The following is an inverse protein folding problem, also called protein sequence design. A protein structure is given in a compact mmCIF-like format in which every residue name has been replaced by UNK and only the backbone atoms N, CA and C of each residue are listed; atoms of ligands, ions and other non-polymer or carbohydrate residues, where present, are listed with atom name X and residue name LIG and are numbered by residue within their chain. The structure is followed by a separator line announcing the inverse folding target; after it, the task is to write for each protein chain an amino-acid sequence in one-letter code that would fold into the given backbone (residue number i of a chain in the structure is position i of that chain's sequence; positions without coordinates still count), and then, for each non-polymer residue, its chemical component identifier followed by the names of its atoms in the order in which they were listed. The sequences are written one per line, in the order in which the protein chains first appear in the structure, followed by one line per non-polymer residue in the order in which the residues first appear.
data_IF_947404975324
#
_entry.id   IF_947404975324
#
_cell.length_a   1.000
_cell.length_b   1.000
_cell.length_c   1.000
_cell.angle_alpha   90.00
_cell.angle_beta   90.00
_cell.angle_gamma   90.00
#
_symmetry.space_group_name_H-M   'P 1'
#
loop_
_entity.id
_entity.type
_entity.pdbx_description
1 polymer ?
#
# COMPACT_ATOMS: atom_id res chain seq x y z
N UNK A 1 1.93 -11.87 -13.09
CA UNK A 1 2.17 -11.74 -11.53
C UNK A 1 2.16 -12.98 -11.12
N UNK A 2 2.88 -13.61 -10.38
CA UNK A 2 2.43 -14.78 -9.57
C UNK A 2 1.94 -13.95 -8.67
N UNK A 3 0.10 -14.98 -8.31
CA UNK A 3 -0.82 -14.29 -7.51
C UNK A 3 -0.20 -14.43 -5.93
N UNK A 4 0.54 -13.95 -5.52
CA UNK A 4 0.39 -12.77 -3.85
C UNK A 4 -1.11 -12.34 -3.71
N UNK A 5 -1.36 -12.68 -2.52
CA UNK A 5 -2.20 -11.45 -2.26
C UNK A 5 -2.13 -10.11 -2.53
N UNK A 6 -2.88 -9.16 -2.84
CA UNK A 6 -3.03 -7.97 -2.85
C UNK A 6 -3.29 -7.40 -1.60
N UNK A 7 -3.19 -7.80 -0.48
CA UNK A 7 -3.40 -7.49 0.74
C UNK A 7 -1.86 -7.74 1.30
N UNK A 8 -1.63 -6.56 1.99
CA UNK A 8 -0.38 -6.25 2.65
C UNK A 8 -0.87 -6.10 3.87
N UNK A 9 0.70 -6.73 4.67
CA UNK A 9 1.01 -6.72 5.75
C UNK A 9 1.08 -5.47 6.45
N UNK A 10 0.60 -4.85 7.50
CA UNK A 10 1.59 -3.65 7.80
C UNK A 10 1.58 -4.20 9.85
N UNK A 11 3.12 -4.28 9.94
CA UNK A 11 3.53 -4.78 11.35
C UNK A 11 4.19 -3.93 12.00
N UNK A 12 3.66 -3.97 13.37
CA UNK A 12 4.71 -2.64 14.09
C UNK A 12 4.83 -4.04 15.28
N UNK A 13 5.29 -3.59 16.73
CA UNK A 13 5.41 -3.86 18.24
C UNK A 13 5.56 -2.63 18.96
N UNK A 14 4.58 -2.87 19.75
CA UNK A 14 4.03 -2.51 21.44
C UNK A 14 5.14 -3.19 22.49
N UNK A 15 5.76 -2.87 23.06
CA UNK A 15 6.41 -3.42 24.27
C UNK A 15 6.45 -4.96 23.90
N UNK A 16 7.07 -5.24 22.89
CA UNK A 16 7.63 -6.43 22.71
C UNK A 16 6.06 -7.56 22.38
N UNK A 17 5.21 -6.67 22.10
CA UNK A 17 3.81 -7.31 21.63
C UNK A 17 3.81 -6.98 20.19
N UNK A 18 3.78 -7.83 18.97
CA UNK A 18 3.23 -7.80 17.67
C UNK A 18 2.10 -7.44 17.30
N UNK A 19 1.93 -6.40 16.52
CA UNK A 19 0.76 -6.02 16.24
C UNK A 19 0.74 -5.72 14.48
N UNK A 20 -0.44 -6.26 14.13
CA UNK A 20 -0.49 -6.48 12.60
C UNK A 20 -1.94 -5.82 12.38
N UNK A 21 -1.93 -5.19 10.93
CA UNK A 21 -3.10 -4.69 9.91
C UNK A 21 -2.95 -5.02 8.49
N UNK A 22 -4.24 -5.32 8.20
CA UNK A 22 -4.13 -5.89 6.91
C UNK A 22 -4.83 -4.42 5.69
N UNK A 23 -4.21 -4.27 4.55
CA UNK A 23 -4.52 -3.41 3.97
C UNK A 23 -4.60 -3.91 2.62
N UNK A 24 -5.72 -4.02 1.80
CA UNK A 24 -6.02 -3.93 0.31
C UNK A 24 -5.13 -3.12 -0.96
N UNK A 25 -4.00 -3.23 -1.66
CA UNK A 25 -4.05 -2.64 -2.25
C UNK A 25 -4.52 -2.72 -3.81
N UNK A 26 -5.11 -4.14 -3.67
CA UNK A 26 -5.87 -4.10 -5.62
C UNK A 26 -6.65 -3.26 -6.16
N UNK A 27 -7.16 -3.82 -7.26
CA UNK A 27 -8.10 -2.70 -7.84
C UNK A 27 -9.14 -2.43 -6.84
N UNK A 28 -10.20 -1.62 -7.22
CA UNK A 28 -10.99 -1.13 -6.19
C UNK A 28 -12.39 -1.94 -6.21
N UNK A 29 -12.99 -2.89 -5.26
CA UNK A 29 -14.23 -3.27 -5.26
C UNK A 29 -15.24 -2.42 -4.35
N UNK A 30 -16.00 -1.76 -5.14
CA UNK A 30 -16.95 -1.13 -4.79
C UNK A 30 -18.00 -1.68 -3.79
N UNK A 31 -18.01 -1.15 -2.62
CA UNK A 31 -18.65 -1.04 -1.22
C UNK A 31 -18.08 -2.22 0.23
N UNK A 32 -16.19 -1.88 -0.52
CA UNK A 32 -15.40 -3.03 0.02
C UNK A 32 -14.20 -2.00 0.77
N UNK A 33 -14.37 -1.53 2.11
CA UNK A 33 -13.32 -1.33 2.54
C UNK A 33 -11.59 -1.91 2.36
N UNK A 34 -10.79 -1.14 2.13
CA UNK A 34 -9.12 -1.29 1.77
C UNK A 34 -8.70 -1.97 3.36
N UNK A 35 -9.66 -1.53 4.41
CA UNK A 35 -8.94 -1.48 6.10
C UNK A 35 -9.24 -3.34 6.09
N UNK A 36 -8.80 -4.27 5.75
CA UNK A 36 -9.28 -5.33 6.43
C UNK A 36 -9.39 -6.19 7.44
N UNK A 37 -8.86 -5.42 8.17
CA UNK A 37 -8.45 -6.36 10.01
C UNK A 37 -7.13 -5.88 10.91
N UNK A 38 -7.26 -6.04 12.07
CA UNK A 38 -6.23 -5.72 13.09
C UNK A 38 -6.00 -6.70 14.27
N UNK A 39 -5.01 -7.16 14.45
CA UNK A 39 -4.54 -8.06 15.46
C UNK A 39 -3.34 -7.82 16.13
N UNK A 40 -3.81 -8.04 17.88
CA UNK A 40 -2.90 -7.64 19.10
C UNK A 40 -2.55 -8.84 19.06
N UNK A 41 -1.26 -9.32 19.06
CA UNK A 41 -0.44 -10.79 19.09
C UNK A 41 0.30 -10.99 20.19
N UNK A 42 -0.57 -10.96 21.61
CA UNK A 42 -0.75 -11.42 22.99
C UNK A 42 -0.61 -12.44 23.66
N UNK A 43 -0.90 -13.56 22.86
CA UNK A 43 -1.25 -14.80 23.26
C UNK A 43 -0.05 -15.94 23.27
N UNK A 44 0.16 -17.26 23.91
CA UNK A 44 1.02 -18.02 24.10
C UNK A 44 1.18 -18.54 22.26
N UNK A 45 0.62 -18.73 21.42
CA UNK A 45 0.82 -18.81 20.01
C UNK A 45 1.20 -17.94 18.99
N UNK A 46 1.80 -16.67 19.95
CA UNK A 46 2.39 -15.82 19.20
C UNK A 46 2.87 -16.04 17.84
N UNK A 47 4.16 -16.80 17.64
CA UNK A 47 5.33 -16.58 16.85
C UNK A 47 4.07 -17.62 15.62
N UNK A 48 3.17 -18.34 15.82
CA UNK A 48 2.06 -19.19 14.68
C UNK A 48 0.96 -18.36 14.30
N UNK A 49 0.41 -17.17 15.09
CA UNK A 49 -0.28 -16.31 14.90
C UNK A 49 0.51 -15.19 14.01
N UNK A 50 1.86 -14.74 14.48
CA UNK A 50 2.22 -13.58 13.45
C UNK A 50 2.18 -14.56 11.89
N UNK A 51 3.38 -15.36 11.90
CA UNK A 51 3.29 -16.26 11.11
C UNK A 51 2.03 -16.50 9.87
N UNK A 52 0.97 -17.13 10.76
CA UNK A 52 -0.23 -16.82 10.03
C UNK A 52 -0.94 -15.57 9.10
N UNK A 53 -0.08 -14.45 9.93
CA UNK A 53 -0.91 -13.44 9.45
C UNK A 53 -0.51 -12.60 8.48
N UNK A 54 1.13 -13.15 8.30
CA UNK A 54 2.02 -12.21 7.36
C UNK A 54 2.42 -13.30 6.39
N UNK A 55 2.37 -14.50 6.50
CA UNK A 55 2.61 -15.76 5.25
C UNK A 55 2.01 -15.32 3.96
N UNK A 56 3.12 -15.34 3.09
CA UNK A 56 2.69 -14.94 1.58
C UNK A 56 2.13 -13.55 1.21
N UNK A 57 2.35 -13.20 2.29
CA UNK A 57 2.03 -11.21 1.95
C UNK A 57 3.24 -10.70 2.03
N UNK A 58 2.69 -9.58 1.11
CA UNK A 58 3.96 -8.66 1.03
C UNK A 58 3.70 -7.64 2.84
N UNK A 59 4.88 -7.56 3.21
CA UNK A 59 4.89 -6.40 4.68
C UNK A 59 5.15 -5.26 4.66
N UNK A 60 4.75 -4.03 4.63
CA UNK A 60 5.26 -2.91 5.48
C UNK A 60 5.93 -2.93 7.18
N UNK A 61 7.04 -2.89 7.24
CA UNK A 61 7.57 -3.03 8.82
C UNK A 61 7.81 -1.66 9.24
N UNK A 62 7.72 -1.36 10.92
CA UNK A 62 8.34 -0.43 11.54
C UNK A 62 9.62 -1.23 12.09
N UNK A 63 10.77 -0.07 12.52
CA UNK A 63 11.30 -0.84 13.52
C UNK A 63 11.41 -2.07 14.35
N UNK A 64 9.90 -1.72 15.47
CA UNK A 64 9.09 -2.48 16.32
C UNK A 64 9.41 -3.85 15.79
N UNK A 65 8.47 -3.71 14.65
CA UNK A 65 7.56 -4.72 13.51
C UNK A 65 8.82 -5.75 13.16
N UNK A 66 9.86 -5.62 12.57
CA UNK A 66 10.58 -5.84 11.71
C UNK A 66 11.74 -6.57 12.65
N UNK A 67 11.85 -6.12 14.10
CA UNK A 67 12.77 -6.91 14.90
C UNK A 67 11.67 -7.93 15.66
N UNK A 68 9.94 -7.65 16.17
CA UNK A 68 8.86 -8.83 16.27
C UNK A 68 9.21 -9.77 15.16
N UNK A 69 9.22 -9.72 14.13
CA UNK A 69 9.36 -10.90 12.97
C UNK A 69 10.60 -11.80 13.05
N UNK A 70 11.85 -10.82 13.50
CA UNK A 70 12.93 -11.45 12.99
C UNK A 70 13.26 -12.21 14.57
N UNK A 71 12.39 -11.85 15.83
CA UNK A 71 12.81 -12.74 16.86
C UNK A 71 12.08 -14.03 16.70
N UNK A 72 11.05 -14.60 16.00
CA UNK A 72 10.04 -15.51 15.62
C UNK A 72 10.93 -15.87 14.55
N UNK A 73 11.72 -15.66 14.00
CA UNK A 73 12.87 -16.60 12.86
C UNK A 73 11.93 -16.22 11.05
N UNK A 74 10.81 -15.08 10.97
CA UNK A 74 10.49 -15.09 10.14
C UNK A 74 10.87 -13.79 8.98
N UNK A 75 11.66 -14.36 8.47
CA UNK A 75 11.94 -14.02 6.99
C UNK A 75 11.01 -13.19 6.25
N UNK A 76 10.36 -12.27 6.63
CA UNK A 76 9.41 -11.11 5.34
C UNK A 76 10.26 -11.44 3.74
N UNK A 77 9.45 -12.32 3.37
CA UNK A 77 10.89 -12.52 2.00
C UNK A 77 10.06 -11.48 0.66
N UNK A 78 9.21 -10.62 1.07
CA UNK A 78 8.81 -9.92 0.17
C UNK A 78 8.40 -7.84 1.27
N UNK A 79 8.57 -7.28 0.84
CA UNK A 79 8.48 -5.96 1.47
C UNK A 79 8.00 -5.01 0.67
N UNK A 80 7.22 -4.22 0.90
CA UNK A 80 6.36 -3.13 0.55
C UNK A 80 7.61 -1.58 0.22
N UNK A 81 8.17 -0.92 -0.84
CA UNK A 81 8.76 -0.04 -0.90
C UNK A 81 8.35 1.19 -0.75
N UNK A 82 7.67 1.63 0.31
CA UNK A 82 6.83 2.59 0.34
C UNK A 82 6.91 4.07 -0.50
N UNK A 83 8.43 4.11 -0.66
CA UNK A 83 8.67 5.68 -1.49
C UNK A 83 8.96 5.12 -3.15
N UNK A 84 9.53 4.29 -3.14
CA UNK A 84 9.11 4.06 -4.67
C UNK A 84 7.97 4.00 -5.19
N UNK A 85 6.52 3.19 -4.16
CA UNK A 85 5.45 2.64 -5.14
C UNK A 85 4.47 4.86 -4.49
N UNK A 86 4.88 5.17 -3.96
CA UNK A 86 4.53 6.41 -4.12
C UNK A 86 5.52 7.60 -5.69
N UNK A 87 6.45 7.37 -5.45
CA UNK A 87 7.40 7.42 -7.21
C UNK A 87 6.18 7.05 -8.17
N UNK A 88 6.43 5.55 -8.43
CA UNK A 88 5.40 4.97 -9.47
C UNK A 88 4.12 5.20 -9.72
N UNK A 89 3.45 5.79 -8.44
CA UNK A 89 2.15 6.41 -8.59
C UNK A 89 2.05 7.81 -9.33
N UNK A 90 3.19 8.54 -8.84
CA UNK A 90 3.22 9.86 -9.54
C UNK A 90 3.45 10.31 -10.92
N UNK A 91 4.66 8.96 -11.48
CA UNK A 91 5.20 8.61 -12.63
C UNK A 91 4.23 7.98 -13.24
N UNK A 92 3.07 7.31 -13.15
CA UNK A 92 1.95 7.25 -13.76
C UNK A 92 1.18 8.14 -14.45
N UNK A 93 0.74 9.27 -12.74
CA UNK A 93 -0.21 10.37 -13.33
C UNK A 93 0.84 11.07 -14.10
N UNK A 94 1.69 11.36 -14.25
CA UNK A 94 2.68 12.17 -14.97
C UNK A 94 2.10 11.54 -16.87
N UNK A 95 2.50 10.01 -17.04
CA UNK A 95 2.51 9.46 -18.26
C UNK A 95 0.82 10.05 -18.40
N UNK A 96 0.02 9.89 -17.84
CA UNK A 96 -1.32 10.19 -18.02
C UNK A 96 -1.34 11.71 -19.03
N UNK A 97 -1.03 12.57 -17.92
CA UNK A 97 -1.18 13.95 -17.68
C UNK A 97 0.07 14.44 -19.61
N UNK A 98 0.69 13.81 -19.80
CA UNK A 98 1.49 13.84 -21.07
C UNK A 98 0.43 13.16 -22.08
N UNK A 99 -0.05 12.19 -22.00
CA UNK A 99 -1.44 11.70 -23.19
C UNK A 99 -2.59 13.08 -23.34
N UNK A 100 -2.92 13.15 -21.85
CA UNK A 100 -3.84 14.05 -22.31
C UNK A 100 -2.61 15.88 -23.04
N UNK A 101 -2.01 16.25 -23.16
CA UNK A 101 -1.49 17.44 -23.60
C UNK A 101 -1.38 16.89 -24.83
N UNK A 102 -0.73 15.64 -25.36
CA UNK A 102 -0.72 14.95 -27.02
C UNK A 102 -1.93 15.15 -27.66
N UNK A 103 -2.41 14.56 -27.07
CA UNK A 103 -4.17 14.68 -27.13
C UNK A 103 -4.99 16.62 -27.56
N UNK A 104 -4.26 17.07 -26.32
CA UNK A 104 -5.18 18.58 -27.12
C UNK A 104 -4.36 19.44 -27.56
N UNK A 105 -3.26 18.93 -28.52
CA UNK A 105 -2.35 19.45 -29.90
C UNK A 105 -3.21 19.24 -30.76
N UNK A 106 -4.57 18.18 -31.33
CA UNK A 106 -5.18 17.95 -32.49
C UNK A 106 -6.40 17.58 -32.38
N UNK A 107 -6.80 17.94 -30.79
CA UNK A 107 -8.54 18.25 -30.52
C UNK A 107 -8.87 19.31 -29.84
N UNK A 108 -9.10 20.17 -30.31
CA UNK A 108 -9.65 21.23 -29.92
C UNK A 108 -10.82 20.81 -28.40
N UNK A 109 -11.47 21.90 -27.77
CA UNK A 109 -12.28 21.60 -26.45
C UNK A 109 -11.95 20.18 -25.59
N UNK A 110 -10.46 19.95 -25.26
CA UNK A 110 -10.39 18.56 -24.76
C UNK A 110 -10.70 19.24 -23.00
N UNK A 111 -11.50 18.89 -21.97
CA UNK A 111 -11.45 18.81 -21.05
C UNK A 111 -9.78 18.47 -20.35
N UNK A 112 -9.48 19.18 -18.69
CA UNK A 112 -8.30 18.58 -18.76
C UNK A 112 -8.73 17.66 -17.43
N UNK A 113 -7.57 16.58 -17.32
CA UNK A 113 -7.86 16.08 -16.19
C UNK A 113 -7.90 16.59 -14.84
N UNK A 114 -8.30 15.88 -13.59
CA UNK A 114 -8.38 16.42 -12.38
C UNK A 114 -7.97 15.36 -11.40
N UNK A 115 -6.13 15.71 -11.60
CA UNK A 115 -5.48 14.87 -10.67
C UNK A 115 -5.76 14.91 -9.28
N UNK A 116 -5.83 14.11 -8.74
CA UNK A 116 -6.36 13.85 -7.07
C UNK A 116 -5.02 14.73 -6.62
N UNK A 117 -4.86 14.94 -5.25
CA UNK A 117 -4.00 15.42 -4.55
C UNK A 117 -3.70 13.88 -3.68
N UNK A 118 -2.20 13.60 -4.00
CA UNK A 118 -1.53 12.50 -3.36
C UNK A 118 -1.55 12.78 -1.68
N UNK A 119 -1.64 11.81 -0.78
CA UNK A 119 -0.69 12.25 0.55
C UNK A 119 0.84 12.25 0.50
N UNK A 120 0.62 13.38 1.77
CA UNK A 120 2.50 13.81 2.24
C UNK A 120 3.02 12.33 2.12
N UNK A 121 4.63 12.22 1.99
CA UNK A 121 5.40 11.27 2.64
C UNK A 121 5.42 10.89 3.89
N UNK A 122 4.95 9.35 3.97
CA UNK A 122 4.61 8.55 5.60
C UNK A 122 6.34 8.73 6.22
N UNK A 123 6.32 9.41 7.59
CA UNK A 123 6.91 8.42 8.49
C UNK A 123 6.10 7.41 9.19
N UNK A 124 6.44 6.39 8.82
CA UNK A 124 6.33 5.02 9.30
C UNK A 124 6.25 5.06 10.65
N UNK A 125 7.55 6.02 11.30
CA UNK A 125 8.05 5.73 12.79
C UNK A 125 6.87 6.60 13.66
N UNK A 126 6.24 8.08 13.04
CA UNK A 126 5.72 9.05 13.67
C UNK A 126 3.98 8.76 13.43
N UNK A 127 4.09 7.42 12.33
CA UNK A 127 2.41 7.68 11.97
C UNK A 127 1.94 7.30 13.18
N UNK A 128 0.99 7.63 13.66
CA UNK A 128 -0.37 7.58 14.67
C UNK A 128 -1.75 7.85 14.53
N UNK A 129 -2.47 7.22 14.66
CA UNK A 129 -3.82 7.55 14.89
C UNK A 129 -4.70 8.34 15.77
N UNK A 130 -5.21 8.95 16.38
CA UNK A 130 -5.70 9.45 17.10
C UNK A 130 -7.00 8.77 18.00
N UNK A 131 -7.48 7.79 17.64
CA UNK A 131 -8.34 7.00 17.84
C UNK A 131 -8.39 5.79 17.80
N UNK A 132 -9.08 4.53 18.83
CA UNK A 132 -9.04 3.05 18.76
C UNK A 132 -7.63 2.68 20.61
N UNK A 133 -7.67 1.41 20.36
CA UNK A 133 -6.50 0.57 20.87
C UNK A 133 -5.51 1.13 21.07
N UNK A 134 -4.70 2.12 21.64
CA UNK A 134 -3.68 2.60 21.66
C UNK A 134 -2.20 1.38 21.00
N UNK A 135 -2.30 0.76 21.13
CA UNK A 135 -1.54 -0.48 20.88
C UNK A 135 -1.48 -0.59 19.38
N UNK A 136 -2.77 0.05 18.81
CA UNK A 136 -2.57 -0.52 17.27
C UNK A 136 -2.68 0.76 16.69
N UNK A 137 -2.69 2.53 17.34
CA UNK A 137 -2.09 3.12 16.76
C UNK A 137 -1.36 4.21 15.63
N UNK A 138 -0.11 3.04 15.58
CA UNK A 138 0.75 3.49 14.92
C UNK A 138 0.21 2.42 13.22
N UNK A 139 0.19 1.29 13.41
CA UNK A 139 -0.70 0.83 12.19
C UNK A 139 -1.87 0.82 11.59
N UNK A 140 -2.48 1.41 12.60
CA UNK A 140 -3.52 2.21 11.76
C UNK A 140 -3.59 3.50 11.56
N UNK A 141 -2.30 4.16 11.67
CA UNK A 141 -1.90 5.55 10.91
C UNK A 141 -1.72 5.00 9.89
N UNK A 142 -0.47 4.19 9.69
CA UNK A 142 -0.07 4.16 8.59
C UNK A 142 -0.95 3.09 7.25
N UNK A 143 -1.69 2.56 7.86
CA UNK A 143 -2.82 1.56 7.15
C UNK A 143 -4.05 3.00 6.66
N UNK A 144 -3.83 3.38 7.34
CA UNK A 144 -5.49 4.91 6.81
C UNK A 144 -4.39 6.13 5.91
N UNK A 145 -3.00 5.93 6.14
CA UNK A 145 -2.33 6.63 4.76
C UNK A 145 -2.04 6.10 3.74
N UNK A 146 -2.34 4.74 3.71
CA UNK A 146 -2.21 3.60 2.54
C UNK A 146 -3.50 3.62 1.66
N UNK A 147 -4.69 3.81 2.78
CA UNK A 147 -5.72 3.49 2.13
C UNK A 147 -6.30 5.03 1.32
N UNK A 148 -5.75 5.93 2.02
CA UNK A 148 -5.90 7.20 1.39
C UNK A 148 -4.72 7.27 0.01
N UNK A 149 -3.87 7.15 -0.16
CA UNK A 149 -2.95 6.89 -1.57
C UNK A 149 -3.91 5.83 -2.26
N UNK A 150 -4.67 4.72 -1.88
CA UNK A 150 -5.41 3.81 -2.73
C UNK A 150 -6.20 4.70 -3.39
N UNK A 151 -7.16 5.62 -2.33
CA UNK A 151 -8.04 6.49 -2.93
C UNK A 151 -7.71 7.23 -3.81
N UNK A 152 -6.97 7.90 -3.77
CA UNK A 152 -6.02 8.50 -4.66
C UNK A 152 -5.85 8.25 -5.88
N UNK A 153 -4.98 6.58 -5.84
CA UNK A 153 -4.84 6.32 -7.28
C UNK A 153 -6.03 5.47 -7.92
N UNK A 154 -7.25 5.56 -7.12
CA UNK A 154 -8.66 5.21 -7.93
C UNK A 154 -8.79 6.34 -8.82
N UNK A 155 -8.58 7.42 -8.18
CA UNK A 155 -9.13 8.62 -8.50
C UNK A 155 -8.49 8.78 -9.92
N UNK A 156 -7.21 8.59 -10.19
CA UNK A 156 -6.19 8.64 -10.96
C UNK A 156 -7.04 7.62 -12.19
N UNK A 157 -7.02 6.08 -11.63
CA UNK A 157 -7.50 5.13 -12.93
C UNK A 157 -8.86 5.62 -13.23
N UNK A 158 -9.88 6.48 -12.21
CA UNK A 158 -11.41 7.51 -12.78
C UNK A 158 -10.48 8.06 -14.26
N UNK A 159 -9.86 8.78 -14.05
CA UNK A 159 -9.72 9.71 -14.76
C UNK A 159 -9.23 9.20 -16.15
N UNK A 160 -8.81 7.83 -16.03
CA UNK A 160 -7.95 7.49 -17.28
C UNK A 160 -9.26 6.35 -17.82
N UNK A 161 -10.08 5.95 -17.42
CA UNK A 161 -11.17 5.27 -17.88
C UNK A 161 -12.14 5.94 -18.57
N UNK A 162 -12.36 7.59 -18.08
CA UNK A 162 -13.44 8.28 -18.46
C UNK A 162 -12.86 8.41 -19.93
N UNK A 163 -11.46 8.39 -20.08
CA UNK A 163 -11.30 9.04 -21.49
C UNK A 163 -10.32 8.36 -22.55
N UNK A 164 -11.21 8.03 -23.44
CA UNK A 164 -11.11 7.30 -24.68
C UNK A 164 -9.86 6.68 -25.10
N UNK A 165 -8.84 8.05 -25.30
CA UNK A 165 -7.43 7.85 -25.59
C UNK A 165 -6.41 7.89 -24.57
N UNK A 166 -6.86 7.72 -23.72
CA UNK A 166 -6.15 7.54 -22.26
C UNK A 166 -5.66 5.80 -21.54
N UNK A 167 -7.57 5.48 -22.23
CA UNK A 167 -7.80 3.88 -21.48
C UNK A 167 -6.45 2.95 -22.39
N UNK A 168 -6.04 2.80 -23.48
CA UNK A 168 -5.60 2.18 -23.75
C UNK A 168 -3.93 2.28 -23.11
N UNK A 169 -3.30 2.79 -22.35
CA UNK A 169 -2.38 3.07 -21.30
C UNK A 169 -2.09 1.83 -19.95
N UNK A 170 -3.56 1.34 -20.30
CA UNK A 170 -3.17 0.52 -18.91
C UNK A 170 -4.52 -0.89 -19.15
N UNK A 171 -4.97 -1.09 -20.11
CA UNK A 171 -6.20 -1.36 -20.84
C UNK A 171 -7.53 -1.21 -20.12
N UNK A 172 -8.71 -1.45 -20.34
CA UNK A 172 -10.41 -0.98 -20.07
C UNK A 172 -10.37 -1.27 -18.82
N UNK A 173 -9.86 -2.51 -17.99
CA UNK A 173 -10.18 -2.37 -16.39
C UNK A 173 -9.49 -1.71 -15.43
N UNK A 174 -10.04 -1.39 -14.29
CA UNK A 174 -9.36 -0.34 -12.98
C UNK A 174 -8.05 -1.45 -12.70
N UNK A 175 -6.90 -0.76 -12.34
CA UNK A 175 -5.80 -1.22 -11.96
C UNK A 175 -5.41 -1.40 -10.45
N UNK A 176 -4.77 -2.52 -10.18
CA UNK A 176 -4.29 -2.18 -8.35
C UNK A 176 -3.18 -1.16 -8.24
N UNK A 177 -3.30 -0.78 -7.17
CA UNK A 177 -1.80 0.30 -7.09
C UNK A 177 -0.31 -0.55 -7.59
N UNK A 178 0.12 0.92 -8.31
CA UNK A 178 1.32 0.06 -8.74
C UNK A 178 2.29 -0.04 -7.57
N UNK A 179 2.30 -1.26 -6.90
CA UNK A 179 2.80 -0.95 -5.73
C UNK A 179 5.10 -1.48 -5.89
N UNK A 180 5.64 -1.69 -5.24
CA UNK A 180 7.10 -1.98 -5.76
C UNK A 180 7.15 -2.61 -4.40
N UNK A 181 7.27 -3.83 -4.78
CA UNK A 181 8.15 -4.87 -4.17
C UNK A 181 9.24 -5.39 -4.21
N UNK A 182 9.88 -5.25 -2.90
CA UNK A 182 11.78 -5.87 -2.71
C UNK A 182 11.48 -6.85 -2.23
N UNK A 183 12.29 -8.16 -2.14
CA UNK A 183 12.68 -9.05 -2.30
C UNK A 183 12.78 -8.55 -0.97
N UNK A 184 13.28 -8.81 0.11
CA UNK A 184 14.18 -8.84 1.39
C UNK A 184 15.49 -9.38 1.06
N UNK A 185 16.57 -8.85 1.33
CA UNK A 185 17.71 -9.84 1.31
C UNK A 185 18.13 -10.49 2.43
N UNK A 186 18.50 -11.60 2.29
CA UNK A 186 19.27 -12.60 3.15
C UNK A 186 19.73 -12.13 3.77
N UNK A 187 19.40 -11.47 5.42
CA UNK A 187 20.29 -11.10 6.50
C UNK A 187 21.82 -11.51 6.06
N UNK A 188 23.08 -10.67 5.80
CA UNK A 188 24.14 -11.07 6.05
C UNK A 188 24.56 -11.14 7.72
N UNK A 189 24.43 -12.28 8.27
CA UNK A 189 24.72 -12.43 9.92
C UNK A 189 26.09 -11.71 10.32
N UNK A 190 26.05 -10.70 10.85
CA UNK A 190 27.08 -10.60 11.45
C UNK A 190 26.86 -11.12 12.92
#
# INVERSE_FOLDING_TARGET
MNEGSSVLAVVDAMDGVPVVWWVDLGPRIAGISRLCGAWVVDGAERAETLQALTATRVTLSTVGGEQALREHERATERVLDLEATVTSVVAVRNELQTAYEEAATSKKNLTPPRWPTLPEPLDIEAAEATAGDPRTARVLGIARWLNDLCLAWDAVEDERLKRSYMRPLGGPAERALPAVIRDAQPGVAA
#
